data_IF_495880717589
#
_entry.id   IF_495880717589
#
_cell.length_a   1.000
_cell.length_b   1.000
_cell.length_c   1.000
_cell.angle_alpha   90.00
_cell.angle_beta   90.00
_cell.angle_gamma   90.00
#
_symmetry.space_group_name_H-M   'P 1'
#
loop_
_entity.id
_entity.type
_entity.pdbx_description
1 polymer ?
#
# COMPACT_ATOMS: atom_id res chain seq x y z
N UNK A 1 14.88 0.79 24.44
CA UNK A 1 14.12 -0.69 24.24
C UNK A 1 13.13 -0.20 24.36
N UNK A 2 12.47 -1.44 23.59
CA UNK A 2 11.16 -1.55 23.45
C UNK A 2 10.87 -3.19 24.05
N UNK A 3 9.79 -3.68 24.89
CA UNK A 3 9.61 -4.73 25.53
C UNK A 3 8.32 -5.37 24.75
N UNK A 4 7.74 -6.55 24.89
CA UNK A 4 6.54 -7.00 24.11
C UNK A 4 6.91 -8.36 25.29
N UNK A 5 5.60 -8.60 26.19
CA UNK A 5 5.63 -9.96 27.58
C UNK A 5 6.52 -9.98 28.18
N UNK A 6 7.50 -9.02 28.43
CA UNK A 6 9.10 -8.83 29.49
C UNK A 6 10.45 -9.61 28.36
N UNK A 7 9.77 -9.78 27.35
CA UNK A 7 11.08 -9.32 26.40
C UNK A 7 11.30 -9.05 25.65
N UNK A 8 12.93 -8.40 25.42
CA UNK A 8 13.56 -6.99 24.82
C UNK A 8 12.72 -7.70 23.19
N UNK A 9 12.09 -6.73 22.89
CA UNK A 9 11.55 -6.98 21.31
C UNK A 9 12.75 -6.59 20.26
N UNK A 10 12.51 -4.59 20.41
CA UNK A 10 13.68 -4.08 19.55
C UNK A 10 14.11 -2.95 20.28
N UNK A 11 15.25 -2.27 20.11
CA UNK A 11 15.59 -0.75 19.93
C UNK A 11 15.07 -0.22 18.93
N UNK A 12 14.52 1.21 19.65
CA UNK A 12 14.08 2.31 18.67
C UNK A 12 14.39 3.79 19.14
N UNK A 13 15.14 4.55 18.06
CA UNK A 13 15.55 5.85 18.58
C UNK A 13 14.13 6.77 17.79
N UNK A 14 13.03 6.04 17.69
CA UNK A 14 11.45 7.17 17.16
C UNK A 14 11.17 7.31 17.98
N UNK A 15 10.12 8.54 17.74
CA UNK A 15 9.26 9.06 18.23
C UNK A 15 7.77 7.96 18.35
N UNK A 16 8.06 7.70 17.11
CA UNK A 16 6.45 6.88 16.53
C UNK A 16 7.62 5.49 16.29
N UNK A 17 6.69 4.13 16.77
CA UNK A 17 7.61 3.02 16.75
C UNK A 17 6.14 1.96 16.42
N UNK A 18 6.80 1.23 15.36
CA UNK A 18 5.49 0.12 14.65
C UNK A 18 6.18 -1.11 15.36
N UNK A 19 5.11 -2.19 15.87
CA UNK A 19 5.66 -3.39 16.20
C UNK A 19 5.07 -4.19 14.94
N UNK A 20 5.47 -4.99 14.22
CA UNK A 20 5.22 -6.47 13.47
C UNK A 20 5.67 -7.44 13.97
N UNK A 21 4.89 -8.44 12.97
CA UNK A 21 4.80 -10.11 13.44
C UNK A 21 4.55 -10.27 14.77
N UNK A 22 3.41 -10.16 15.35
CA UNK A 22 2.57 -10.39 16.03
C UNK A 22 1.51 -11.10 16.00
N UNK A 23 1.32 -12.22 16.84
CA UNK A 23 0.47 -13.09 16.55
C UNK A 23 -0.83 -12.26 16.52
N UNK A 24 -1.85 -12.93 15.40
CA UNK A 24 -3.16 -12.88 15.85
C UNK A 24 -3.79 -13.05 17.08
N UNK A 25 -5.27 -12.51 17.33
CA UNK A 25 -6.01 -13.14 18.34
C UNK A 25 -5.60 -13.21 19.69
N UNK A 26 -4.36 -11.87 20.18
CA UNK A 26 -3.09 -12.65 20.94
C UNK A 26 -3.00 -11.08 22.09
N UNK A 27 -3.58 -11.27 23.07
CA UNK A 27 -3.13 -10.53 24.22
C UNK A 27 -1.31 -10.28 24.62
N UNK A 28 -1.07 -8.99 24.55
CA UNK A 28 0.54 -8.40 24.58
C UNK A 28 0.43 -7.34 25.13
N UNK A 29 1.73 -7.25 26.73
CA UNK A 29 1.85 -6.36 27.30
C UNK A 29 3.10 -5.28 26.73
N UNK A 30 2.64 -4.62 25.95
CA UNK A 30 3.98 -3.78 25.90
C UNK A 30 4.45 -2.17 26.57
N UNK A 31 5.71 -2.14 26.83
CA UNK A 31 6.21 -1.45 27.62
C UNK A 31 7.68 -0.47 26.90
N UNK A 32 8.17 0.24 27.37
CA UNK A 32 9.48 1.07 27.22
C UNK A 32 10.47 1.12 27.75
N UNK A 33 11.49 1.01 27.71
CA UNK A 33 12.72 1.22 28.56
C UNK A 33 13.73 2.50 28.42
N UNK A 34 13.72 3.72 28.98
CA UNK A 34 14.66 4.47 28.67
C UNK A 34 15.53 4.96 29.25
N UNK A 35 16.52 4.78 29.28
CA UNK A 35 17.85 5.58 30.36
C UNK A 35 17.69 4.71 31.97
N UNK A 36 17.07 3.66 31.57
CA UNK A 36 16.89 2.40 32.60
C UNK A 36 15.44 2.92 33.49
N UNK A 37 14.70 3.71 33.33
CA UNK A 37 13.04 4.42 33.76
C UNK A 37 12.56 3.33 32.94
N UNK A 38 11.40 2.35 33.42
CA UNK A 38 10.50 1.64 32.46
C UNK A 38 9.29 2.85 32.31
N UNK A 39 8.43 2.92 31.05
CA UNK A 39 7.06 3.69 30.73
C UNK A 39 5.79 2.97 31.33
N UNK A 40 4.67 3.76 31.16
CA UNK A 40 3.49 2.95 31.70
C UNK A 40 3.82 1.41 30.60
N UNK A 41 3.13 0.42 31.28
CA UNK A 41 2.36 -0.38 30.42
C UNK A 41 0.90 -0.28 29.47
N UNK A 42 1.46 -0.65 28.66
CA UNK A 42 0.05 -0.68 27.83
C UNK A 42 -0.49 -2.49 27.39
N UNK A 43 -1.25 -2.63 27.64
CA UNK A 43 -2.21 -3.99 27.71
C UNK A 43 -3.09 -3.67 25.84
N UNK A 44 -2.55 -4.43 24.96
CA UNK A 44 -2.93 -4.48 23.49
C UNK A 44 -3.54 -6.09 23.43
N UNK A 45 -4.46 -6.56 22.67
CA UNK A 45 -5.14 -6.96 22.06
C UNK A 45 -4.82 -7.52 20.47
N UNK A 46 -4.28 -8.06 19.32
CA UNK A 46 -4.15 -8.07 18.15
C UNK A 46 -5.92 -8.71 17.67
N UNK A 47 -6.16 -8.30 16.75
CA UNK A 47 -7.25 -8.53 15.99
C UNK A 47 -7.17 -10.11 15.75
N UNK A 48 -8.30 -10.88 15.50
CA UNK A 48 -8.29 -12.06 14.96
C UNK A 48 -8.41 -11.97 13.32
N UNK A 49 -7.90 -13.07 13.11
CA UNK A 49 -7.20 -13.28 11.61
C UNK A 49 -7.92 -14.51 11.27
N UNK A 50 -8.46 -14.97 10.01
CA UNK A 50 -9.22 -16.08 9.94
C UNK A 50 -7.93 -17.10 9.10
N UNK A 51 -7.39 -16.54 7.69
CA UNK A 51 -6.94 -17.14 6.95
C UNK A 51 -5.58 -16.36 6.32
N UNK A 52 -4.04 -16.69 6.44
CA UNK A 52 -3.04 -15.35 5.91
C UNK A 52 -2.76 -16.12 4.52
N UNK A 53 -3.11 -15.74 3.27
CA UNK A 53 -3.30 -15.71 1.49
C UNK A 53 -1.86 -15.37 1.52
N UNK A 54 -0.78 -16.14 0.92
CA UNK A 54 0.53 -15.78 0.35
C UNK A 54 0.10 -15.96 -1.24
N UNK A 55 1.56 -14.75 -1.68
CA UNK A 55 0.74 -14.38 -2.72
C UNK A 55 1.78 -15.39 -3.66
N UNK A 56 2.90 -16.02 -3.23
CA UNK A 56 3.29 -17.10 -3.32
C UNK A 56 2.59 -18.48 -4.22
N UNK A 57 1.22 -18.72 -3.53
CA UNK A 57 0.18 -19.95 -3.88
C UNK A 57 -0.75 -19.75 -4.40
N UNK A 58 -0.18 -18.13 -4.97
CA UNK A 58 -1.68 -17.96 -6.36
C UNK A 58 -0.42 -17.50 -7.58
N UNK A 59 0.91 -18.11 -7.78
CA UNK A 59 1.77 -18.01 -8.91
C UNK A 59 2.81 -16.68 -8.60
N UNK A 60 2.65 -16.11 -7.76
CA UNK A 60 3.80 -15.11 -7.68
C UNK A 60 5.11 -15.24 -7.39
N UNK A 61 6.44 -15.15 -8.31
CA UNK A 61 7.33 -15.31 -7.86
C UNK A 61 8.26 -14.39 -7.17
N UNK A 62 8.26 -13.51 -7.60
CA UNK A 62 9.57 -12.27 -6.66
C UNK A 62 10.41 -12.16 -6.82
N UNK A 63 10.89 -12.42 -8.20
CA UNK A 63 12.18 -12.58 -8.65
C UNK A 63 12.77 -11.26 -9.45
N UNK A 64 11.54 -10.63 -9.27
CA UNK A 64 12.73 -8.88 -9.86
C UNK A 64 12.12 -9.13 -11.51
N UNK A 65 11.91 -10.30 -12.02
CA UNK A 65 11.95 -10.31 -13.79
C UNK A 65 10.41 -10.79 -14.21
N UNK A 66 9.03 -12.07 -13.57
CA UNK A 66 8.63 -12.02 -13.74
C UNK A 66 7.33 -11.22 -13.61
N UNK A 67 5.83 -11.11 -14.26
CA UNK A 67 5.19 -9.96 -14.15
C UNK A 67 3.97 -10.49 -12.89
N UNK A 68 4.05 -10.32 -11.95
CA UNK A 68 3.60 -10.92 -10.54
C UNK A 68 1.86 -9.70 -10.21
N UNK A 69 1.58 -8.81 -11.21
CA UNK A 69 0.57 -8.65 -10.98
C UNK A 69 -0.50 -9.21 -10.80
N UNK A 70 -1.02 -10.42 -11.61
CA UNK A 70 -2.26 -11.12 -11.67
C UNK A 70 -1.87 -12.25 -10.67
N UNK A 71 -1.21 -12.59 -9.77
CA UNK A 71 -0.56 -13.59 -8.93
C UNK A 71 -1.21 -12.55 -7.60
N UNK A 72 -0.59 -11.58 -7.52
CA UNK A 72 -1.11 -10.87 -6.18
C UNK A 72 -2.50 -9.94 -6.36
N UNK A 73 -2.93 -9.69 -7.49
CA UNK A 73 -4.52 -9.22 -7.59
C UNK A 73 -5.59 -10.49 -7.76
N UNK A 74 -5.07 -11.78 -7.76
CA UNK A 74 -6.12 -13.12 -7.49
C UNK A 74 -6.00 -12.89 -6.04
N UNK A 75 -4.43 -13.14 -5.67
CA UNK A 75 -4.76 -13.60 -3.81
C UNK A 75 -5.58 -12.54 -3.10
N UNK A 76 -5.79 -10.99 -3.64
CA UNK A 76 -6.04 -9.82 -2.95
C UNK A 76 -7.85 -10.08 -3.29
N UNK A 77 -8.12 -10.50 -4.32
CA UNK A 77 -9.89 -10.86 -4.81
C UNK A 77 -10.25 -12.12 -4.24
N UNK A 78 -9.43 -13.07 -3.98
CA UNK A 78 -9.85 -14.39 -3.24
C UNK A 78 -9.55 -14.32 -1.70
N UNK A 79 -9.15 -13.04 -1.26
CA UNK A 79 -9.18 -12.63 0.38
C UNK A 79 -10.46 -12.66 1.03
N UNK A 80 -10.54 -13.31 1.42
CA UNK A 80 -11.96 -13.27 2.44
C UNK A 80 -11.99 -11.92 3.65
N UNK A 81 -12.98 -11.44 4.52
CA UNK A 81 -12.58 -10.57 5.72
C UNK A 81 -11.92 -10.77 6.19
N UNK A 82 -11.34 -10.43 7.37
CA UNK A 82 -10.60 -10.62 9.00
C UNK A 82 -9.58 -11.74 8.32
N UNK A 83 -9.01 -11.39 7.08
CA UNK A 83 -7.77 -11.91 6.88
C UNK A 83 -7.10 -11.48 6.05
N UNK A 84 -5.47 -11.57 5.76
CA UNK A 84 -4.60 -11.19 5.17
C UNK A 84 -4.56 -11.43 3.69
N UNK A 85 -3.50 -11.13 3.01
CA UNK A 85 -2.83 -11.02 1.67
C UNK A 85 -1.00 -10.95 2.30
N UNK A 86 -0.89 -11.82 2.33
CA UNK A 86 1.12 -11.90 2.54
C UNK A 86 1.91 -11.29 1.16
N UNK A 87 2.37 -10.67 0.82
CA UNK A 87 3.94 -10.09 0.44
C UNK A 87 4.65 -11.14 0.63
N UNK A 88 5.46 -11.92 0.40
CA UNK A 88 7.00 -12.31 1.26
C UNK A 88 7.97 -11.45 0.76
N UNK A 89 9.21 -12.24 1.67
CA UNK A 89 10.42 -11.06 0.70
C UNK A 89 10.75 -11.55 -0.91
N UNK A 90 10.71 -10.47 -1.47
CA UNK A 90 11.41 -11.46 -2.41
C UNK A 90 10.97 -9.60 -3.56
N UNK A 91 11.53 -9.22 -4.81
CA UNK A 91 11.12 -8.40 -5.85
C UNK A 91 10.06 -9.09 -6.98
N UNK A 92 8.82 -8.27 -6.54
CA UNK A 92 7.29 -8.59 -7.19
C UNK A 92 7.43 -7.28 -8.14
N UNK A 93 7.50 -7.70 -9.80
CA UNK A 93 7.15 -6.81 -10.88
C UNK A 93 5.75 -6.76 -10.78
N UNK A 94 5.58 -5.44 -10.99
CA UNK A 94 3.89 -4.77 -11.19
C UNK A 94 3.78 -3.91 -11.94
N UNK A 95 2.61 -3.78 -12.41
CA UNK A 95 2.09 -2.85 -13.34
C UNK A 95 0.98 -1.99 -12.07
N UNK A 96 -0.33 -2.36 -12.12
CA UNK A 96 -1.46 -1.75 -11.34
C UNK A 96 -2.49 -3.06 -10.09
N UNK A 97 -2.17 -2.62 -9.08
CA UNK A 97 -2.83 -3.56 -8.27
C UNK A 97 -4.22 -2.80 -8.05
N UNK A 98 -4.76 -3.25 -7.86
CA UNK A 98 -6.16 -2.75 -7.10
C UNK A 98 -6.73 -3.42 -6.09
N UNK A 99 -6.93 -2.51 -4.74
CA UNK A 99 -7.22 -2.58 -3.35
C UNK A 99 -9.30 -2.94 -3.42
N UNK A 100 -9.67 -3.97 -2.71
CA UNK A 100 -10.56 -4.16 -2.30
C UNK A 100 -11.30 -3.51 -0.97
N UNK A 101 -12.18 -3.47 -0.45
CA UNK A 101 -13.04 -3.63 0.78
C UNK A 101 -12.68 -4.55 1.68
N UNK A 102 -12.65 -4.17 2.98
CA UNK A 102 -11.56 -5.29 3.81
C UNK A 102 -10.78 -6.09 3.92
N UNK A 103 -9.83 -5.65 3.42
CA UNK A 103 -8.86 -5.66 3.16
C UNK A 103 -7.49 -5.74 3.70
N UNK A 104 -6.66 -6.56 4.04
CA UNK A 104 -5.28 -6.40 5.26
C UNK A 104 -4.41 -6.86 4.17
N UNK A 105 -3.25 -5.86 3.31
CA UNK A 105 -2.00 -6.32 2.52
C UNK A 105 -1.02 -5.79 3.48
N UNK A 106 0.12 -6.94 3.49
CA UNK A 106 1.12 -6.96 3.98
C UNK A 106 2.63 -7.33 3.29
N UNK A 107 3.10 -5.84 3.03
CA UNK A 107 4.70 -6.28 2.69
C UNK A 107 5.38 -6.48 3.70
N UNK A 108 6.01 -8.06 3.70
CA UNK A 108 6.57 -8.53 4.84
C UNK A 108 8.33 -7.59 4.54
N UNK A 109 9.32 -7.35 5.82
CA UNK A 109 10.75 -7.10 5.34
C UNK A 109 11.20 -7.89 4.06
N UNK A 110 11.70 -7.12 3.23
CA UNK A 110 12.54 -7.06 2.12
C UNK A 110 11.71 -7.58 0.96
N UNK A 111 9.99 -7.37 1.14
CA UNK A 111 8.94 -7.50 0.01
C UNK A 111 9.21 -6.08 -0.73
N UNK A 112 9.45 -6.28 -1.91
CA UNK A 112 9.14 -5.35 -2.87
C UNK A 112 8.08 -5.33 -3.72
N UNK A 113 7.14 -4.31 -4.05
CA UNK A 113 6.37 -4.05 -5.01
C UNK A 113 7.31 -3.01 -6.37
N UNK A 114 7.82 -3.93 -7.27
CA UNK A 114 8.61 -3.40 -8.33
C UNK A 114 8.23 -2.51 -9.37
N UNK A 115 7.64 -1.53 -9.86
CA UNK A 115 7.00 -1.36 -10.85
C UNK A 115 7.58 -1.50 -12.24
N UNK A 116 6.28 -1.60 -13.19
CA UNK A 116 6.76 -1.55 -14.68
C UNK A 116 6.97 -0.46 -14.67
N UNK A 117 7.89 0.11 -16.10
CA UNK A 117 8.02 1.32 -16.11
C UNK A 117 7.64 1.66 -17.68
N UNK A 118 7.42 0.57 -18.38
CA UNK A 118 6.70 0.55 -19.83
C UNK A 118 5.01 1.18 -19.52
N UNK A 119 4.85 2.21 -20.40
CA UNK A 119 3.22 2.39 -20.16
C UNK A 119 2.20 1.82 -20.63
N UNK A 120 2.48 0.80 -21.64
CA UNK A 120 1.47 0.11 -22.45
C UNK A 120 0.94 -1.25 -20.98
N UNK A 121 1.71 -1.03 -19.86
CA UNK A 121 1.70 -2.17 -18.73
C UNK A 121 0.58 -1.80 -18.18
N UNK A 122 0.23 -0.58 -17.96
CA UNK A 122 -0.56 0.31 -16.89
C UNK A 122 -2.08 0.53 -17.74
N UNK A 123 -3.46 0.68 -17.37
CA UNK A 123 -4.26 0.56 -17.34
C UNK A 123 -4.54 2.46 -17.51
N UNK A 124 -5.51 2.92 -18.40
CA UNK A 124 -5.71 4.23 -18.50
C UNK A 124 -7.37 4.49 -17.51
N UNK A 125 -6.60 4.82 -16.44
CA UNK A 125 -8.30 5.35 -15.75
C UNK A 125 -8.79 6.53 -16.30
N UNK A 126 -10.02 6.89 -17.10
CA UNK A 126 -10.59 8.23 -17.48
C UNK A 126 -10.97 9.10 -16.31
N UNK A 127 -10.75 10.33 -17.32
CA UNK A 127 -10.79 11.49 -16.03
C UNK A 127 -12.16 11.70 -15.66
N UNK A 128 -13.08 11.63 -16.46
CA UNK A 128 -14.57 11.82 -16.67
C UNK A 128 -15.91 10.70 -16.85
N UNK A 129 -16.23 9.85 -15.93
CA UNK A 129 -16.92 8.82 -16.50
C UNK A 129 -18.68 9.99 -16.23
N UNK A 130 -19.30 9.72 -17.60
CA UNK A 130 -20.52 10.15 -18.11
C UNK A 130 -21.57 9.47 -17.12
N UNK A 131 -22.28 9.78 -15.98
CA UNK A 131 -23.17 9.38 -15.66
C UNK A 131 -24.67 9.83 -16.34
N UNK A 132 -25.27 8.85 -16.66
CA UNK A 132 -27.05 8.83 -16.88
C UNK A 132 -28.00 9.31 -15.88
N UNK A 133 -27.50 9.39 -14.87
CA UNK A 133 -28.57 10.31 -13.41
C UNK A 133 -27.95 11.43 -13.70
N UNK A 134 -26.77 12.24 -13.91
CA UNK A 134 -26.61 13.91 -14.12
C UNK A 134 -26.38 13.99 -12.88
N UNK A 135 -26.33 12.97 -11.49
CA UNK A 135 -26.34 13.55 -10.37
C UNK A 135 -24.76 13.39 -9.56
N UNK A 136 -24.07 12.36 -10.22
CA UNK A 136 -22.71 12.46 -9.74
C UNK A 136 -21.51 12.27 -10.90
N UNK A 137 -20.89 13.28 -10.65
CA UNK A 137 -19.54 13.38 -11.81
C UNK A 137 -18.46 12.47 -10.93
N UNK A 138 -18.42 11.39 -11.90
CA UNK A 138 -17.30 10.12 -11.25
C UNK A 138 -15.96 10.38 -11.77
N UNK A 139 -15.18 10.69 -11.73
CA UNK A 139 -13.77 10.89 -11.48
C UNK A 139 -12.42 9.79 -11.58
N UNK A 140 -12.44 9.12 -12.15
CA UNK A 140 -11.19 7.80 -11.92
C UNK A 140 -9.75 8.56 -11.68
N UNK A 141 -9.80 9.36 -12.98
CA UNK A 141 -8.39 10.01 -13.07
C UNK A 141 -8.57 11.64 -12.93
N UNK A 142 -7.45 12.03 -12.39
CA UNK A 142 -7.20 13.41 -11.80
C UNK A 142 -5.88 13.70 -12.33
N UNK A 143 -5.67 15.26 -12.68
CA UNK A 143 -4.53 15.31 -12.58
C UNK A 143 -4.35 17.53 -12.64
N UNK A 144 -3.63 17.43 -11.41
CA UNK A 144 -3.92 18.66 -10.73
C UNK A 144 -4.87 19.62 -10.59
N UNK A 145 -5.96 18.38 -10.40
CA UNK A 145 -7.06 18.96 -9.43
C UNK A 145 -8.37 19.00 -10.53
N UNK A 146 -7.72 18.52 -12.09
CA UNK A 146 -8.73 19.11 -13.19
C UNK A 146 -8.61 17.34 -13.38
N UNK A 147 -10.42 16.78 -14.22
CA UNK A 147 -10.64 15.57 -14.06
C UNK A 147 -9.87 14.70 -15.71
N UNK A 148 -8.95 14.57 -16.01
CA UNK A 148 -8.25 14.20 -16.21
C UNK A 148 -7.76 12.39 -16.62
N UNK A 149 -7.19 12.24 -17.98
CA UNK A 149 -6.70 10.65 -18.19
C UNK A 149 -5.82 10.42 -17.52
N UNK A 150 -5.48 9.47 -16.43
CA UNK A 150 -4.40 9.39 -16.07
C UNK A 150 -3.96 7.48 -16.60
N UNK A 151 -2.76 7.53 -16.33
CA UNK A 151 -2.70 5.54 -15.82
C UNK A 151 -3.23 5.60 -14.32
N UNK A 152 -3.21 4.29 -14.49
CA UNK A 152 -3.73 3.60 -12.94
C UNK A 152 -2.59 3.76 -11.98
N UNK A 153 -2.57 3.66 -10.99
CA UNK A 153 -1.26 3.88 -9.69
C UNK A 153 -0.98 2.33 -9.53
N UNK A 154 0.34 2.56 -9.35
CA UNK A 154 0.84 1.37 -8.50
C UNK A 154 -0.06 0.53 -7.87
N UNK A 155 -0.40 0.81 -6.67
CA UNK A 155 -1.59 0.80 -6.37
C UNK A 155 -2.80 1.49 -5.99
N UNK A 156 -3.81 1.18 -6.00
CA UNK A 156 -4.88 2.01 -6.74
C UNK A 156 -6.19 1.49 -5.96
N UNK A 157 -6.96 2.16 -5.53
CA UNK A 157 -8.32 2.02 -4.34
C UNK A 157 -9.09 2.99 -4.83
N UNK A 158 -10.38 2.16 -5.51
CA UNK A 158 -11.42 2.81 -5.83
C UNK A 158 -12.54 2.78 -5.00
N UNK A 159 -13.72 3.47 -4.24
CA UNK A 159 -14.70 2.87 -4.02
C UNK A 159 -14.05 1.86 -2.43
N UNK A 160 -12.93 1.86 -2.13
CA UNK A 160 -12.95 1.07 -1.43
C UNK A 160 -13.12 0.98 0.23
N UNK A 161 -13.02 0.18 1.50
CA UNK A 161 -13.52 0.55 2.31
C UNK A 161 -12.37 -0.35 3.36
N UNK A 162 -12.34 0.06 4.35
CA UNK A 162 -11.70 -0.77 5.62
C UNK A 162 -10.29 -1.46 5.13
N UNK A 163 -9.57 -0.83 4.49
CA UNK A 163 -8.02 -1.17 4.25
C UNK A 163 -7.04 -0.54 4.84
N UNK A 164 -6.26 -1.90 5.31
CA UNK A 164 -4.76 -1.54 5.72
C UNK A 164 -3.84 -1.80 4.57
N UNK A 165 -3.03 -1.37 4.57
CA UNK A 165 -1.33 -1.23 3.69
C UNK A 165 -0.51 -1.44 5.23
N UNK A 166 -0.17 -2.48 5.29
CA UNK A 166 1.38 -2.73 6.63
C UNK A 166 2.25 -3.67 5.99
N UNK A 167 3.46 -3.47 7.21
CA UNK A 167 4.77 -4.38 6.80
C UNK A 167 5.70 -3.77 7.49
N UNK A 168 6.98 -4.17 6.53
CA UNK A 168 8.19 -3.52 6.55
C UNK A 168 8.80 -2.93 5.35
N UNK A 169 7.94 -3.62 4.18
CA UNK A 169 8.14 -3.39 2.71
C UNK A 169 8.12 -2.65 1.86
N UNK A 170 8.89 -2.19 0.32
CA UNK A 170 8.54 -0.77 0.11
C UNK A 170 7.61 -1.14 -1.41
N UNK A 171 7.34 -0.13 -1.33
CA UNK A 171 6.24 0.04 -3.11
C UNK A 171 7.44 0.94 -3.83
N UNK A 172 7.59 0.82 -4.89
CA UNK A 172 9.10 0.99 -6.13
C UNK A 172 8.38 1.34 -7.27
N UNK A 173 8.41 2.94 -7.57
CA UNK A 173 7.83 3.01 -8.84
C UNK A 173 8.77 2.81 -9.87
N UNK A 174 10.25 2.72 -9.57
CA UNK A 174 11.11 2.47 -10.73
C UNK A 174 11.71 3.42 -11.68
N UNK A 175 11.30 4.75 -10.84
CA UNK A 175 10.75 5.91 -11.76
C UNK A 175 12.63 6.59 -12.06
N UNK A 176 13.06 7.18 -13.17
CA UNK A 176 13.95 7.92 -13.93
C UNK A 176 13.73 8.75 -14.42
N UNK A 177 15.16 9.54 -14.81
CA UNK A 177 14.36 10.74 -15.67
C UNK A 177 14.48 10.32 -17.21
N UNK A 178 14.86 9.28 -17.39
CA UNK A 178 14.72 8.10 -18.80
C UNK A 178 13.39 7.82 -19.16
N UNK A 179 12.70 7.31 -17.88
CA UNK A 179 11.43 7.31 -17.97
C UNK A 179 10.30 8.05 -17.38
N UNK A 180 9.48 7.95 -16.53
CA UNK A 180 8.42 8.53 -16.37
C UNK A 180 8.89 9.76 -16.45
N UNK A 181 9.96 10.50 -16.01
CA UNK A 181 9.99 12.16 -15.65
C UNK A 181 10.91 12.38 -17.08
N UNK A 182 10.82 11.52 -17.99
CA UNK A 182 11.27 12.37 -19.27
C UNK A 182 9.97 12.58 -20.20
N UNK A 183 10.19 14.52 -19.97
CA UNK A 183 9.28 14.93 -20.42
C UNK A 183 8.10 15.09 -20.46
N UNK A 184 8.20 15.04 -18.91
CA UNK A 184 7.01 14.78 -17.56
C UNK A 184 5.67 16.02 -17.74
N UNK A 185 5.91 17.38 -18.23
CA UNK A 185 5.30 17.85 -18.75
C UNK A 185 4.01 17.95 -20.01
N UNK A 186 4.61 16.85 -20.94
CA UNK A 186 4.06 16.36 -21.70
C UNK A 186 3.07 15.54 -21.25
N UNK A 187 1.77 15.40 -21.78
CA UNK A 187 0.20 14.32 -21.82
C UNK A 187 1.16 13.56 -22.90
N UNK A 188 1.34 11.70 -22.45
CA UNK A 188 1.78 10.81 -23.40
C UNK A 188 1.10 9.78 -23.48
N UNK A 189 -0.57 10.06 -24.06
CA UNK A 189 -1.66 9.00 -24.18
C UNK A 189 -2.09 9.46 -23.01
N UNK A 190 -1.73 9.24 -22.05
CA UNK A 190 -2.45 9.76 -20.44
C UNK A 190 -1.61 10.22 -19.55
N UNK A 191 -2.06 11.50 -18.28
CA UNK A 191 -0.66 11.65 -17.24
C UNK A 191 -0.11 10.46 -16.44
N UNK A 192 1.26 10.72 -16.00
CA UNK A 192 1.55 9.99 -15.46
C UNK A 192 1.07 9.09 -14.10
N UNK A 193 1.12 7.68 -13.78
CA UNK A 193 0.53 7.05 -12.36
C UNK A 193 1.38 7.70 -10.94
N UNK A 194 -0.19 7.90 -10.26
CA UNK A 194 0.66 7.61 -8.88
C UNK A 194 1.00 6.70 -8.57
N UNK A 195 2.23 6.62 -7.27
CA UNK A 195 2.30 5.40 -6.57
C UNK A 195 1.24 4.38 -6.29
N UNK A 196 1.14 5.41 -4.67
CA UNK A 196 -0.20 5.13 -4.66
C UNK A 196 -1.66 6.01 -4.71
N UNK A 197 -2.66 5.92 -4.87
CA UNK A 197 -3.62 6.57 -5.18
C UNK A 197 -4.95 5.81 -4.81
N UNK A 198 -6.06 6.34 -3.81
CA UNK A 198 -7.59 6.07 -3.15
C UNK A 198 -7.99 7.23 -3.81
N UNK A 199 -9.76 6.63 -4.40
CA UNK A 199 -10.63 7.55 -4.85
C UNK A 199 -12.26 7.12 -4.06
N UNK A 200 -12.39 7.96 -3.43
CA UNK A 200 -13.89 7.60 -2.50
C UNK A 200 -13.53 6.76 -1.90
N UNK A 201 -12.27 6.41 -1.40
CA UNK A 201 -12.11 5.43 0.01
C UNK A 201 -12.41 5.44 1.33
N UNK A 202 -12.82 4.98 2.15
CA UNK A 202 -13.19 5.43 3.56
C UNK A 202 -12.16 4.60 4.49
N UNK A 203 -11.52 5.25 5.75
CA UNK A 203 -11.10 4.24 6.51
C UNK A 203 -9.69 3.07 6.01
N UNK A 204 -8.69 4.14 5.33
CA UNK A 204 -7.50 3.77 4.87
C UNK A 204 -6.05 4.00 5.83
N UNK A 205 -5.57 2.74 6.12
CA UNK A 205 -4.32 2.84 6.55
C UNK A 205 -3.22 2.50 6.06
N UNK A 206 -2.36 3.25 5.72
CA UNK A 206 -1.19 2.83 5.55
C UNK A 206 0.29 2.80 6.70
N UNK A 207 0.74 1.99 7.48
CA UNK A 207 1.59 1.24 7.96
C UNK A 207 3.10 1.07 8.12
N UNK A 208 4.37 1.53 8.49
CA UNK A 208 5.84 0.80 8.24
C UNK A 208 6.15 0.87 6.73
N UNK A 209 5.47 1.44 6.09
CA UNK A 209 6.26 1.16 4.19
C UNK A 209 6.55 2.14 4.00
N UNK A 210 7.56 2.16 3.69
CA UNK A 210 8.83 2.37 2.47
C UNK A 210 7.82 2.57 1.14
N UNK A 211 7.56 3.94 0.60
CA UNK A 211 7.32 4.05 -0.69
C UNK A 211 8.29 5.27 -1.39
N UNK A 212 8.42 5.32 -2.77
CA UNK A 212 9.89 5.50 -3.35
C UNK A 212 9.80 5.67 -4.40
N UNK A 213 10.73 6.64 -5.66
CA UNK A 213 10.78 6.13 -7.31
C UNK A 213 9.34 6.71 -7.81
N UNK A 214 8.35 7.66 -7.23
CA UNK A 214 7.50 7.69 -7.96
C UNK A 214 7.26 8.42 -8.97
N UNK A 215 6.48 7.96 -9.94
CA UNK A 215 6.00 8.76 -11.40
C UNK A 215 5.68 9.98 -11.29
N UNK A 216 4.99 10.31 -10.23
CA UNK A 216 3.95 11.82 -10.39
C UNK A 216 4.06 11.90 -8.44
N UNK A 217 2.52 12.35 -8.03
CA UNK A 217 2.78 12.35 -6.44
C UNK A 217 2.89 11.17 -5.72
N UNK A 218 3.50 10.41 -4.92
CA UNK A 218 3.54 9.34 -4.39
C UNK A 218 2.80 9.08 -3.62
N UNK A 219 1.45 9.96 -2.70
CA UNK A 219 0.72 9.68 -1.99
C UNK A 219 -0.87 10.22 -2.91
N UNK A 220 -1.82 10.16 -3.01
CA UNK A 220 -2.63 10.86 -3.61
C UNK A 220 -4.13 10.64 -3.22
N UNK A 221 -4.31 11.23 -1.81
CA UNK A 221 -6.05 10.37 -1.40
C UNK A 221 -6.81 11.50 -2.11
N UNK A 222 -7.96 11.19 -2.97
CA UNK A 222 -9.14 11.60 -3.67
C UNK A 222 -10.41 11.54 -3.25
N UNK A 223 -11.18 12.32 -2.92
CA UNK A 223 -12.42 12.22 -2.13
C UNK A 223 -12.31 11.50 -0.95
N UNK A 224 -11.39 10.79 0.16
CA UNK A 224 -11.25 10.11 0.88
C UNK A 224 -11.05 10.22 1.84
N UNK A 225 -11.92 9.75 2.65
CA UNK A 225 -12.18 10.14 4.58
C UNK A 225 -11.03 9.13 5.30
N UNK A 226 -11.13 9.74 6.58
CA UNK A 226 -10.60 8.80 7.81
C UNK A 226 -9.27 7.68 7.59
N UNK A 227 -8.39 8.55 7.04
CA UNK A 227 -6.58 8.37 6.35
C UNK A 227 -6.16 8.30 7.41
N UNK A 228 -4.93 7.25 7.70
CA UNK A 228 -4.02 6.97 8.51
C UNK A 228 -2.86 6.57 7.72
N UNK A 229 -1.63 7.48 7.87
CA UNK A 229 -0.53 7.13 7.43
C UNK A 229 0.77 7.51 8.36
N UNK A 230 0.78 6.20 9.36
CA UNK A 230 1.69 6.07 10.14
C UNK A 230 3.38 5.13 9.87
N UNK A 231 4.35 6.00 10.07
CA UNK A 231 5.40 5.23 9.96
C UNK A 231 5.57 5.03 8.82
N UNK A 232 5.18 5.73 7.66
CA UNK A 232 5.70 5.60 6.26
C UNK A 232 7.09 6.72 6.07
N UNK A 233 7.55 5.52 4.78
CA UNK A 233 8.94 6.45 4.80
C UNK A 233 8.62 6.77 3.40
N UNK A 234 9.31 7.96 2.50
CA UNK A 234 8.74 8.30 1.74
C UNK A 234 10.08 9.03 1.08
N UNK A 235 10.48 8.19 -0.32
CA UNK A 235 12.14 8.17 -0.73
C UNK A 235 12.15 9.16 -2.06
#
# INVERSE_FOLDING_TARGET
DIYVNDEKYMESNKVITSLFDLKPDTDYNVYAVYNGQKTNEVNIHTKYEFVTLNVCDFGALGDGVHDDTNAIQCAIMACPKDSRVLVPEGEYKVSSVFLKSDLTLELAKGAVLSAFTERDKFPILPGVIESYDEKEEYNLGSWEGNPLDCFSAILCGINAENVVITGEGTIDGNTTFENWWNNCKIRNTAWRPRLFFINHCNNVMMHGITVQNSPSWTIHPYFSNHLKFIDVKIK
#
